data_IF_158241870682
#
_entry.id   IF_158241870682
#
_cell.length_a   1.000
_cell.length_b   1.000
_cell.length_c   1.000
_cell.angle_alpha   90.00
_cell.angle_beta   90.00
_cell.angle_gamma   90.00
#
_symmetry.space_group_name_H-M   'P 1'
#
loop_
_entity.id
_entity.type
_entity.pdbx_description
1 polymer ?
#
# COMPACT_ATOMS: atom_id res chain seq x y z
N UNK A 1 -19.80 -5.63 1.92
CA UNK A 1 -19.31 -5.64 3.03
C UNK A 1 -18.22 -4.57 3.76
N UNK A 2 -18.13 -4.21 5.02
CA UNK A 2 -17.42 -3.33 5.59
C UNK A 2 -16.20 -3.04 5.54
N UNK A 3 -15.83 -2.12 4.85
CA UNK A 3 -14.28 -1.41 5.09
C UNK A 3 -13.70 -1.48 6.59
N UNK A 4 -12.58 -2.18 6.31
CA UNK A 4 -11.55 -1.84 7.87
C UNK A 4 -11.40 -0.41 8.08
N UNK A 5 -11.23 -0.10 9.29
CA UNK A 5 -11.42 1.24 10.19
C UNK A 5 -9.60 1.57 9.61
N UNK A 6 -8.91 0.58 10.40
CA UNK A 6 -7.53 0.95 10.22
C UNK A 6 -6.71 0.11 9.14
N UNK A 7 -5.58 -0.24 8.70
CA UNK A 7 -4.60 -1.23 8.07
C UNK A 7 -3.20 -0.37 8.84
N UNK A 8 -2.29 -1.12 9.48
CA UNK A 8 -0.92 -0.72 9.93
C UNK A 8 -0.47 -1.83 9.56
N UNK A 9 0.78 -1.12 8.49
CA UNK A 9 2.08 -1.83 7.77
C UNK A 9 3.43 -1.50 8.39
N UNK A 10 3.67 -2.12 9.14
CA UNK A 10 5.01 -2.19 9.38
C UNK A 10 6.48 -2.11 7.89
N UNK A 11 6.85 -1.18 7.56
CA UNK A 11 7.99 -1.22 6.82
C UNK A 11 9.34 -1.00 7.42
N UNK A 12 9.66 -0.92 8.45
CA UNK A 12 10.81 -0.52 9.44
C UNK A 12 11.93 -2.15 8.66
N UNK A 13 11.53 -3.34 9.28
CA UNK A 13 11.69 -4.43 8.73
C UNK A 13 12.01 -4.89 7.46
N UNK A 14 11.12 -4.32 6.63
CA UNK A 14 11.27 -4.89 5.28
C UNK A 14 13.13 -4.82 4.63
N UNK A 15 13.04 -6.26 4.26
CA UNK A 15 14.81 -6.21 3.58
C UNK A 15 14.87 -6.03 2.13
N UNK A 16 13.26 -6.65 1.05
CA UNK A 16 13.48 -6.67 -0.10
C UNK A 16 12.06 -5.86 -0.53
N UNK A 17 12.01 -5.64 -2.02
CA UNK A 17 10.90 -5.19 -2.62
C UNK A 17 9.69 -6.46 -2.60
N UNK A 18 10.62 -7.70 -2.87
CA UNK A 18 9.75 -8.33 -3.02
C UNK A 18 8.68 -8.98 -1.60
N UNK A 19 9.61 -8.92 -0.56
CA UNK A 19 9.14 -8.67 0.90
C UNK A 19 8.02 -7.90 1.40
N UNK A 20 7.95 -6.52 0.73
CA UNK A 20 7.09 -5.43 0.47
C UNK A 20 6.21 -6.14 -0.14
N UNK A 21 6.28 -6.26 -1.19
CA UNK A 21 4.86 -6.91 -1.68
C UNK A 21 3.88 -7.74 -1.41
N UNK A 22 4.58 -8.77 -1.25
CA UNK A 22 4.07 -10.02 -0.06
C UNK A 22 3.40 -9.32 1.13
N UNK A 23 4.14 -8.73 2.21
CA UNK A 23 3.34 -8.03 3.26
C UNK A 23 2.10 -7.03 2.71
N UNK A 24 2.34 -5.92 1.81
CA UNK A 24 1.62 -5.66 1.39
C UNK A 24 0.23 -6.28 1.03
N UNK A 25 -0.01 -7.42 -0.08
CA UNK A 25 -0.44 -8.70 -0.09
C UNK A 25 -1.52 -8.95 0.84
N UNK A 26 -0.55 -9.30 1.62
CA UNK A 26 -1.41 -10.02 2.85
C UNK A 26 -1.97 -9.41 3.49
N UNK A 27 -1.60 -7.97 4.26
CA UNK A 27 -2.47 -6.47 4.88
C UNK A 27 -3.38 -6.29 4.35
N UNK A 28 -3.11 -5.98 2.96
CA UNK A 28 -4.76 -5.53 2.13
C UNK A 28 -5.52 -6.60 1.67
N UNK A 29 -5.16 -7.70 1.77
CA UNK A 29 -5.91 -9.05 1.41
C UNK A 29 -6.37 -9.19 -0.30
N UNK A 30 -5.18 -8.64 -0.77
CA UNK A 30 -4.70 -9.20 -2.07
C UNK A 30 -4.98 -9.82 -2.52
N UNK A 31 -5.13 -11.02 -3.70
CA UNK A 31 -5.56 -12.30 -4.11
C UNK A 31 -4.37 -13.01 -4.33
N UNK A 32 -4.38 -13.93 -4.44
CA UNK A 32 -3.19 -15.17 -3.74
C UNK A 32 -2.16 -14.49 -5.45
N UNK A 33 -3.02 -14.19 -6.36
CA UNK A 33 -2.31 -14.30 -7.84
C UNK A 33 -1.44 -13.02 -8.38
N UNK A 34 -1.34 -12.00 -7.01
CA UNK A 34 -1.01 -10.56 -6.93
C UNK A 34 0.14 -10.26 -7.77
N UNK A 35 0.70 -9.69 -8.76
CA UNK A 35 1.73 -9.47 -9.29
C UNK A 35 3.11 -9.53 -8.76
N UNK A 36 3.05 -8.77 -7.32
CA UNK A 36 3.98 -8.18 -7.20
C UNK A 36 5.26 -7.31 -7.22
N UNK A 37 4.30 -6.26 -8.30
CA UNK A 37 4.72 -5.03 -9.23
C UNK A 37 3.85 -3.97 -8.82
N UNK A 38 4.38 -2.49 -9.25
CA UNK A 38 3.69 -1.60 -8.87
C UNK A 38 2.45 -1.15 -10.05
N UNK A 39 2.33 -2.10 -11.22
CA UNK A 39 1.30 -1.69 -11.99
C UNK A 39 0.69 -2.69 -11.20
N UNK A 40 0.89 -4.11 -10.61
CA UNK A 40 -0.42 -4.72 -10.11
C UNK A 40 -0.44 -4.34 -9.03
N UNK A 41 -0.24 -3.38 -8.07
CA UNK A 41 -0.71 -2.87 -6.96
C UNK A 41 -1.61 -1.51 -7.48
N UNK A 42 -1.40 -1.06 -8.63
CA UNK A 42 -2.75 0.00 -9.17
C UNK A 42 -3.84 -0.93 -8.81
N UNK A 43 -3.70 -1.62 -9.91
CA UNK A 43 -4.74 -2.07 -10.11
C UNK A 43 -5.81 -2.99 -9.25
N UNK A 44 -4.55 -3.66 -7.94
CA UNK A 44 -5.26 -4.49 -6.62
C UNK A 44 -6.00 -3.15 -5.68
N UNK A 45 -5.44 -2.42 -5.73
CA UNK A 45 -5.84 -0.93 -4.64
C UNK A 45 -6.89 -0.21 -5.52
N UNK A 46 -6.99 -0.21 -7.08
CA UNK A 46 -8.34 0.70 -7.87
C UNK A 46 -9.88 -0.40 -8.04
N UNK A 47 -9.35 -1.67 -8.24
CA UNK A 47 -10.24 -2.55 -8.62
C UNK A 47 -10.65 -3.83 -7.69
N UNK A 48 -9.19 -4.49 -7.18
CA UNK A 48 -9.36 -5.74 -6.62
C UNK A 48 -9.77 -5.85 -5.01
N UNK A 49 -9.75 -5.18 -4.37
CA UNK A 49 -10.11 -5.00 -2.87
C UNK A 49 -10.79 -3.76 -2.27
N UNK A 50 -11.13 -3.46 -1.31
CA UNK A 50 -12.11 -2.06 -0.71
C UNK A 50 -10.34 -2.25 0.41
N UNK A 51 -10.18 -0.85 0.04
CA UNK A 51 -9.36 -0.31 1.01
C UNK A 51 -9.66 0.12 2.28
N UNK A 52 -8.89 0.34 2.91
CA UNK A 52 -9.37 0.80 4.47
C UNK A 52 -9.30 1.97 4.47
N UNK A 53 -9.83 2.35 5.95
CA UNK A 53 -10.32 4.25 5.76
C UNK A 53 -8.88 5.00 5.83
N UNK A 54 -8.26 3.95 7.05
CA UNK A 54 -7.03 4.77 6.91
C UNK A 54 -5.76 3.40 6.93
N UNK A 55 -4.82 4.12 6.14
CA UNK A 55 -3.62 2.98 5.84
C UNK A 55 -2.22 3.59 6.60
N UNK A 56 -2.07 3.00 7.36
CA UNK A 56 -1.04 3.66 8.57
C UNK A 56 0.74 2.83 8.29
N UNK A 57 1.12 3.87 7.59
CA UNK A 57 2.60 3.15 7.31
C UNK A 57 3.43 3.24 8.19
N UNK A 58 3.95 2.55 8.89
CA UNK A 58 4.59 2.53 10.00
C UNK A 58 6.63 2.64 9.85
N UNK A 59 7.18 3.40 10.35
CA UNK A 59 8.64 3.48 10.00
C UNK A 59 8.84 4.08 8.54
N UNK A 60 8.35 5.03 8.63
CA UNK A 60 7.88 5.60 7.01
C UNK A 60 9.30 5.83 6.46
N UNK A 61 10.03 6.61 7.55
CA UNK A 61 11.32 7.38 7.11
C UNK A 61 12.88 6.13 6.99
N UNK A 62 12.21 5.33 7.38
CA UNK A 62 13.50 4.09 7.76
C UNK A 62 13.44 3.53 6.43
N UNK A 63 12.19 3.37 5.82
CA UNK A 63 11.84 2.57 4.84
C UNK A 63 12.01 3.11 3.66
N UNK A 64 11.65 4.47 3.61
CA UNK A 64 11.77 5.87 1.97
C UNK A 64 13.35 6.08 1.71
N UNK A 65 14.13 6.11 3.14
CA UNK A 65 15.35 5.77 3.69
C UNK A 65 16.86 4.62 2.83
N UNK A 66 15.55 3.71 2.99
CA UNK A 66 16.54 2.21 2.35
C UNK A 66 15.81 2.05 0.99
N UNK A 67 14.68 2.54 0.77
CA UNK A 67 13.84 2.16 -0.48
C UNK A 67 13.43 3.60 -1.33
N UNK A 68 14.21 4.22 -1.80
CA UNK A 68 13.56 5.65 -2.04
C UNK A 68 12.74 5.33 -3.27
N UNK A 69 13.03 5.16 -4.47
CA UNK A 69 12.50 4.63 -5.54
C UNK A 69 11.48 3.94 -5.58
N UNK A 70 10.87 2.45 -4.77
CA UNK A 70 9.47 2.42 -4.34
C UNK A 70 8.56 2.88 -3.24
N UNK A 71 9.44 3.65 -2.32
CA UNK A 71 8.76 4.53 -1.90
C UNK A 71 7.89 5.52 -2.54
N UNK A 72 8.73 6.05 -3.03
CA UNK A 72 8.20 7.21 -4.43
C UNK A 72 6.87 6.82 -5.10
N UNK A 73 6.95 5.34 -5.83
CA UNK A 73 5.94 5.00 -6.82
C UNK A 73 4.73 4.34 -5.60
N UNK A 74 5.10 3.68 -4.70
CA UNK A 74 3.90 3.36 -3.61
C UNK A 74 3.34 4.91 -3.49
N UNK A 75 4.01 5.64 -2.86
CA UNK A 75 3.19 6.62 -2.96
C UNK A 75 2.00 7.93 -3.91
N UNK A 76 3.28 7.65 -4.83
CA UNK A 76 2.46 7.78 -6.47
C UNK A 76 1.31 7.05 -6.72
N UNK A 77 1.11 5.86 -6.58
CA UNK A 77 0.12 4.70 -6.81
C UNK A 77 -0.94 5.56 -5.59
N UNK A 78 -1.10 5.62 -4.63
CA UNK A 78 -1.67 5.74 -3.54
C UNK A 78 -2.45 7.38 -3.99
N UNK A 79 -1.58 8.26 -4.32
CA UNK A 79 -2.22 9.70 -4.30
C UNK A 79 -3.06 9.49 -5.79
N UNK A 80 -2.01 8.92 -6.75
CA UNK A 80 -3.31 8.68 -7.76
C UNK A 80 -4.44 8.27 -7.60
N UNK A 81 -4.39 7.41 -7.01
CA UNK A 81 -6.00 7.04 -6.46
C UNK A 81 -6.74 7.26 -5.71
N UNK A 82 -6.62 8.17 -4.64
CA UNK A 82 -7.01 9.04 -4.07
C UNK A 82 -7.38 9.89 -5.17
N UNK A 83 -7.07 10.76 -6.19
CA UNK A 83 -7.55 11.67 -6.88
C UNK A 83 -8.44 11.46 -7.96
N UNK A 84 -7.87 10.04 -8.50
CA UNK A 84 -8.55 9.45 -9.67
C UNK A 84 -10.29 9.36 -8.70
N UNK A 85 -10.38 8.70 -7.80
CA UNK A 85 -11.16 7.74 -6.59
C UNK A 85 -11.64 8.03 -4.86
N UNK A 86 -11.92 9.36 -5.07
CA UNK A 86 -11.54 9.69 -4.15
C UNK A 86 -12.46 9.35 -3.05
N UNK A 87 -13.53 8.54 -3.57
CA UNK A 87 -14.98 7.42 -2.34
C UNK A 87 -13.86 6.75 -1.86
N UNK A 88 -13.25 6.06 -2.34
CA UNK A 88 -12.34 4.78 -2.49
C UNK A 88 -11.51 4.34 -1.52
N UNK A 89 -10.12 6.00 -1.66
CA UNK A 89 -9.58 6.17 -1.76
C UNK A 89 -9.39 6.00 0.44
N UNK A 90 -8.19 5.66 0.54
CA UNK A 90 -7.41 5.50 2.37
C UNK A 90 -6.91 6.76 2.27
N UNK A 91 -7.18 7.27 3.53
CA UNK A 91 -6.50 8.11 3.96
C UNK A 91 -4.76 7.67 4.51
N UNK A 92 -3.74 8.08 4.05
CA UNK A 92 -2.55 7.76 4.11
C UNK A 92 -1.88 8.18 5.51
N UNK A 93 -1.86 7.70 6.48
CA UNK A 93 -0.35 7.83 7.46
C UNK A 93 0.68 7.49 7.18
N UNK A 94 1.68 8.43 7.23
CA UNK A 94 2.98 8.03 7.52
C UNK A 94 4.08 7.95 8.63
N UNK A 95 4.02 7.14 9.32
CA UNK A 95 4.54 7.83 10.86
C UNK A 95 5.88 6.36 11.26
#
# INVERSE_FOLDING_TARGET
MARHEIVEIELGDIESVAQLHTRLMTQLEFPDWYGRNWDAFWDAITALVEMPLVLRLKNWMEFERRFPSDAKLMVNCLANAARQYPCFASRIECV
#
